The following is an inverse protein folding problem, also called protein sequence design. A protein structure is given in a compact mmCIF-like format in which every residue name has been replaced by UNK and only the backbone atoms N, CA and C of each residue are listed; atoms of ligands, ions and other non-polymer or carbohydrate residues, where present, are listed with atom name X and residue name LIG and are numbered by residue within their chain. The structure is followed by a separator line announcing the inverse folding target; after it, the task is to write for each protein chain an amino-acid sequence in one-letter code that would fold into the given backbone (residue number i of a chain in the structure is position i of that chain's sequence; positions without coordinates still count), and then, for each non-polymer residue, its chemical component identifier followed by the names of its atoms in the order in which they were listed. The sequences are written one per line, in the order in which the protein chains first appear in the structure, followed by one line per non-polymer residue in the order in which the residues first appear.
data_IF_662336180711
#
_entry.id   IF_662336180711
#
_cell.length_a   1.000
_cell.length_b   1.000
_cell.length_c   1.000
_cell.angle_alpha   90.00
_cell.angle_beta   90.00
_cell.angle_gamma   90.00
#
_symmetry.space_group_name_H-M   'P 1'
#
loop_
_entity.id
_entity.type
_entity.pdbx_description
1 polymer ?
#
# COMPACT_ATOMS: atom_id res chain seq x y z
N UNK A 1 4.74 1.75 11.46
CA UNK A 1 4.91 2.25 10.37
C UNK A 1 3.80 2.92 9.44
N UNK A 2 3.07 3.71 9.10
CA UNK A 2 1.65 4.18 9.23
C UNK A 2 2.35 4.08 7.19
N UNK A 3 1.63 3.34 6.97
CA UNK A 3 1.77 3.07 4.98
C UNK A 3 0.63 4.08 4.77
N UNK A 4 -0.34 4.23 5.38
CA UNK A 4 -2.01 5.20 5.30
C UNK A 4 -1.34 7.06 4.94
N UNK A 5 -0.20 7.27 5.34
CA UNK A 5 0.09 8.91 5.19
C UNK A 5 1.08 8.92 3.72
N UNK A 6 1.84 7.78 3.51
CA UNK A 6 2.22 8.35 2.51
C UNK A 6 2.00 7.28 0.86
N UNK A 7 0.70 6.87 0.75
CA UNK A 7 -0.23 7.02 -0.10
C UNK A 7 -0.65 7.93 -0.48
N UNK A 8 -1.24 9.01 0.41
CA UNK A 8 -2.09 10.08 0.37
C UNK A 8 -1.15 11.37 0.08
N UNK A 9 0.20 11.17 0.24
CA UNK A 9 0.88 11.95 0.14
C UNK A 9 1.09 12.26 -1.52
N UNK A 10 1.60 10.62 -2.10
CA UNK A 10 1.74 10.57 -3.52
C UNK A 10 0.69 11.08 -4.53
N UNK A 11 -0.27 10.95 -4.23
CA UNK A 11 -1.63 11.44 -5.01
C UNK A 11 -1.94 12.79 -4.98
N UNK A 12 -1.82 13.43 -3.64
CA UNK A 12 -1.49 14.78 -3.63
C UNK A 12 -0.55 15.38 -4.44
N UNK A 13 0.50 15.06 -5.04
CA UNK A 13 2.26 15.53 -5.53
C UNK A 13 1.25 15.56 -6.98
N UNK A 14 0.89 14.62 -7.10
CA UNK A 14 0.74 14.44 -8.71
C UNK A 14 -0.61 15.28 -9.75
N UNK A 15 -1.20 15.89 -9.05
CA UNK A 15 -2.65 16.00 -9.61
C UNK A 15 -3.19 17.39 -9.15
N UNK A 16 -2.75 18.50 -8.22
CA UNK A 16 -2.80 19.76 -7.93
C UNK A 16 -1.84 20.83 -8.27
N UNK A 17 -1.32 20.73 -9.56
CA UNK A 17 -1.03 21.83 -10.76
C UNK A 17 -2.96 22.52 -11.05
N UNK A 18 -3.60 23.34 -10.62
CA UNK A 18 -4.25 24.21 -11.17
C UNK A 18 -3.37 25.50 -11.38
N UNK A 19 -3.00 25.76 -12.83
CA UNK A 19 -2.74 26.89 -12.95
C UNK A 19 -3.71 27.66 -12.24
N UNK A 20 -3.04 29.01 -11.28
CA UNK A 20 -3.49 29.69 -11.12
C UNK A 20 -4.26 30.62 -12.34
N UNK A 21 -5.89 31.00 -12.17
CA UNK A 21 -6.00 31.96 -13.15
C UNK A 21 -5.40 33.20 -12.89
N UNK A 22 -4.26 33.35 -14.14
CA UNK A 22 -3.33 34.84 -14.43
C UNK A 22 -4.42 36.02 -13.79
N UNK A 23 -4.12 36.09 -12.87
CA UNK A 23 -3.89 37.52 -11.68
C UNK A 23 -4.10 38.75 -12.52
N UNK A 24 -3.56 38.02 -13.88
CA UNK A 24 -2.87 39.51 -14.94
C UNK A 24 -4.26 39.75 -15.91
N UNK A 25 -5.37 39.70 -15.68
CA UNK A 25 -6.58 39.98 -16.37
C UNK A 25 -7.14 41.53 -16.39
N UNK A 26 -6.27 42.21 -15.41
CA UNK A 26 -6.85 43.83 -15.18
C UNK A 26 -5.93 44.63 -15.70
N UNK A 27 -4.58 44.06 -16.26
CA UNK A 27 -3.82 45.00 -16.84
C UNK A 27 -4.14 44.97 -18.30
N UNK A 28 -4.53 43.91 -18.47
CA UNK A 28 -4.79 43.99 -19.94
C UNK A 28 -6.20 44.77 -20.72
N UNK A 29 -7.23 44.66 -19.28
CA UNK A 29 -8.49 45.32 -19.82
C UNK A 29 -8.29 47.08 -19.65
N UNK A 30 -7.28 47.42 -19.27
CA UNK A 30 -6.90 48.84 -19.24
C UNK A 30 -6.10 49.36 -20.28
N UNK A 31 -5.70 48.93 -21.47
CA UNK A 31 -4.83 49.32 -22.56
C UNK A 31 -5.61 48.44 -24.27
N UNK A 32 -6.99 47.88 -23.77
CA UNK A 32 -7.46 47.42 -25.53
C UNK A 32 -8.37 48.61 -25.33
N UNK A 33 -7.35 49.48 -26.66
CA UNK A 33 -8.40 50.94 -26.90
C UNK A 33 -9.51 50.37 -28.23
N UNK A 34 -9.59 48.86 -28.65
CA UNK A 34 -10.17 48.80 -29.54
C UNK A 34 -11.19 47.11 -29.37
N UNK A 35 -11.97 47.36 -29.29
CA UNK A 35 -13.21 46.38 -28.97
C UNK A 35 -13.33 44.64 -29.40
N UNK A 36 -12.11 44.72 -30.62
CA UNK A 36 -12.18 44.10 -31.05
C UNK A 36 -11.37 42.43 -30.23
N UNK A 37 -10.37 43.18 -29.64
CA UNK A 37 -9.50 42.33 -29.01
C UNK A 37 -10.09 41.99 -27.57
N UNK A 38 -11.39 42.75 -26.95
CA UNK A 38 -11.84 42.14 -25.87
C UNK A 38 -12.67 41.19 -26.39
N UNK A 39 -13.25 41.05 -27.68
CA UNK A 39 -14.00 39.73 -28.29
C UNK A 39 -13.28 38.68 -28.50
N UNK A 40 -12.19 38.73 -28.80
CA UNK A 40 -11.07 37.85 -28.82
C UNK A 40 -10.67 36.98 -27.36
N UNK A 41 -10.35 38.12 -26.39
CA UNK A 41 -10.10 37.37 -24.92
C UNK A 41 -10.92 36.78 -24.25
N UNK A 42 -12.81 36.95 -24.45
CA UNK A 42 -13.81 36.85 -23.96
C UNK A 42 -14.11 35.86 -24.59
N UNK A 43 -13.86 34.91 -25.98
CA UNK A 43 -13.98 33.80 -26.86
C UNK A 43 -12.79 32.66 -26.09
N UNK A 44 -11.65 33.15 -25.87
CA UNK A 44 -10.54 32.41 -25.07
C UNK A 44 -10.96 32.52 -23.79
N UNK A 45 -11.79 32.99 -23.08
CA UNK A 45 -11.69 32.68 -21.66
C UNK A 45 -12.71 31.68 -21.72
N UNK A 46 -14.47 31.90 -22.66
CA UNK A 46 -15.15 30.48 -22.69
C UNK A 46 -14.79 29.44 -23.23
N UNK A 47 -14.03 29.28 -23.65
CA UNK A 47 -13.33 28.28 -24.43
C UNK A 47 -12.27 27.68 -23.20
N UNK A 48 -11.38 28.02 -22.63
CA UNK A 48 -11.07 27.65 -21.23
C UNK A 48 -12.18 27.06 -19.94
N UNK A 49 -13.11 28.24 -20.27
CA UNK A 49 -13.99 27.70 -18.76
C UNK A 49 -15.11 26.12 -19.29
N UNK A 50 -14.54 25.79 -20.94
CA UNK A 50 -15.56 24.66 -21.48
C UNK A 50 -14.52 23.45 -20.69
N UNK A 51 -13.35 23.59 -21.67
CA UNK A 51 -12.49 22.57 -21.07
C UNK A 51 -12.25 22.30 -19.62
N UNK A 52 -12.43 23.30 -18.66
CA UNK A 52 -12.11 22.95 -17.63
C UNK A 52 -13.58 22.42 -16.77
N UNK A 53 -14.53 22.19 -17.60
CA UNK A 53 -16.16 21.52 -17.24
C UNK A 53 -15.68 19.99 -17.57
N UNK A 54 -15.61 20.07 -18.97
CA UNK A 54 -14.70 18.51 -19.39
C UNK A 54 -13.74 17.78 -18.49
N UNK A 55 -12.91 18.63 -18.31
CA UNK A 55 -11.85 18.01 -17.39
C UNK A 55 -12.49 17.58 -15.59
N UNK A 56 -12.88 18.73 -14.99
CA UNK A 56 -14.03 18.10 -14.26
C UNK A 56 -14.52 16.69 -14.09
N UNK A 57 -15.47 16.51 -15.21
CA UNK A 57 -16.20 15.94 -15.47
C UNK A 57 -15.73 14.52 -15.57
N UNK A 58 -14.18 14.48 -15.91
CA UNK A 58 -13.72 13.07 -16.03
C UNK A 58 -13.35 12.90 -15.13
N UNK A 59 -12.58 14.05 -14.13
CA UNK A 59 -11.75 13.41 -12.84
C UNK A 59 -12.90 13.10 -11.76
N UNK A 60 -13.98 14.01 -11.85
CA UNK A 60 -15.18 12.92 -11.43
C UNK A 60 -15.65 11.92 -11.87
N UNK A 61 -15.89 11.51 -12.71
CA UNK A 61 -15.88 9.93 -13.06
C UNK A 61 -15.15 9.07 -12.91
N UNK A 62 -13.73 9.44 -12.85
CA UNK A 62 -12.75 8.84 -12.57
C UNK A 62 -12.50 8.66 -11.37
N UNK A 63 -12.79 9.47 -10.04
CA UNK A 63 -12.89 9.17 -8.64
C UNK A 63 -14.55 8.22 -8.20
N UNK A 64 -15.76 8.46 -8.81
CA UNK A 64 -16.62 7.62 -8.82
C UNK A 64 -16.39 5.85 -8.80
N UNK A 65 -15.38 5.67 -10.47
CA UNK A 65 -14.83 4.46 -10.42
C UNK A 65 -14.05 3.87 -9.78
N UNK A 66 -13.06 4.56 -8.71
CA UNK A 66 -12.04 4.63 -7.68
C UNK A 66 -12.66 3.86 -6.93
N UNK A 67 -13.68 4.78 -6.26
CA UNK A 67 -14.55 4.51 -4.88
C UNK A 67 -15.43 3.06 -5.26
N UNK A 68 -15.58 3.04 -6.31
CA UNK A 68 -16.46 1.89 -6.28
C UNK A 68 -15.41 0.33 -6.34
N UNK A 69 -14.28 0.73 -6.67
CA UNK A 69 -13.46 -0.40 -6.87
C UNK A 69 -12.62 -1.15 -5.08
N UNK A 70 -12.66 0.48 -4.50
CA UNK A 70 -12.45 0.14 -3.06
C UNK A 70 -13.45 -0.29 -2.22
N UNK A 71 -13.94 -0.06 -2.59
CA UNK A 71 -15.82 -0.64 -1.74
C UNK A 71 -15.92 -1.94 -2.36
N UNK A 72 -15.84 -2.61 -3.24
CA UNK A 72 -15.74 -3.46 -3.75
C UNK A 72 -14.35 -4.69 -3.13
N UNK A 73 -12.85 -3.87 -3.26
CA UNK A 73 -11.41 -4.55 -2.21
C UNK A 73 -12.32 -4.58 -0.97
N UNK A 74 -12.58 -3.70 -0.46
CA UNK A 74 -13.27 -3.76 1.43
C UNK A 74 -14.20 -4.92 1.55
N UNK A 75 -15.13 -5.07 0.61
CA UNK A 75 -16.14 -6.30 0.94
C UNK A 75 -15.30 -7.43 0.64
N UNK A 76 -14.29 -7.62 -0.35
CA UNK A 76 -13.77 -8.88 -0.51
C UNK A 76 -12.81 -8.92 0.75
N UNK A 77 -12.27 -8.21 1.21
CA UNK A 77 -11.11 -8.07 2.49
C UNK A 77 -11.76 -8.47 3.58
N UNK A 78 -13.20 -7.91 3.92
CA UNK A 78 -14.46 -8.44 5.13
C UNK A 78 -14.72 -9.75 4.70
N UNK A 79 -14.81 -10.35 3.93
CA UNK A 79 -14.94 -11.87 3.28
C UNK A 79 -14.40 -12.27 3.92
N UNK A 80 -13.15 -12.10 3.13
CA UNK A 80 -11.19 -13.09 3.80
C UNK A 80 -10.89 -12.77 5.40
N UNK A 81 -11.23 -11.84 6.35
CA UNK A 81 -10.89 -11.61 7.46
C UNK A 81 -11.98 -12.51 8.11
N UNK A 82 -13.09 -12.96 8.13
CA UNK A 82 -13.98 -13.21 8.83
C UNK A 82 -13.85 -15.22 9.29
N UNK A 83 -12.52 -15.05 8.09
CA UNK A 83 -11.80 -16.99 7.86
C UNK A 83 -10.47 -16.82 9.26
N UNK A 84 -10.88 -17.16 10.86
CA UNK A 84 -10.39 -17.12 11.37
C UNK A 84 -9.86 -18.74 11.02
N UNK A 85 -9.88 -19.23 10.13
CA UNK A 85 -9.72 -21.06 10.18
C UNK A 85 -8.35 -20.94 9.66
N UNK A 86 -7.92 -21.99 11.25
CA UNK A 86 -6.38 -22.49 11.42
C UNK A 86 -6.24 -23.25 10.07
N UNK A 87 -5.15 -23.49 9.96
CA UNK A 87 -4.80 -24.61 8.97
C UNK A 87 -3.58 -24.86 9.24
N UNK A 88 -3.62 -26.08 9.15
CA UNK A 88 -2.44 -27.13 9.59
C UNK A 88 -1.20 -27.29 8.67
N UNK A 89 0.32 -26.69 8.73
CA UNK A 89 1.32 -26.42 8.15
C UNK A 89 1.57 -27.65 7.66
N UNK A 90 2.00 -29.24 8.10
CA UNK A 90 2.08 -30.32 7.16
C UNK A 90 0.89 -31.18 7.86
N UNK A 91 0.50 -31.71 6.90
CA UNK A 91 -0.69 -33.10 7.44
C UNK A 91 -0.06 -33.91 8.48
N UNK A 92 -0.68 -33.76 9.79
CA UNK A 92 0.01 -34.98 10.66
C UNK A 92 0.74 -34.51 11.59
N UNK A 93 1.27 -32.67 11.56
CA UNK A 93 2.13 -32.57 12.63
C UNK A 93 1.78 -31.87 13.68
N UNK A 94 0.24 -31.45 13.69
CA UNK A 94 -0.39 -30.89 14.80
C UNK A 94 -0.18 -29.47 15.07
N UNK A 95 0.34 -28.38 13.91
CA UNK A 95 1.51 -27.12 14.01
C UNK A 95 0.56 -26.54 13.33
N UNK A 96 -0.35 -25.10 13.58
CA UNK A 96 -1.81 -24.99 13.03
C UNK A 96 -1.14 -23.34 13.03
N UNK A 97 -1.24 -22.24 11.71
CA UNK A 97 -1.33 -21.08 11.56
C UNK A 97 -2.76 -21.18 10.73
N UNK A 98 -2.71 -19.38 11.22
CA UNK A 98 -3.71 -18.61 10.74
C UNK A 98 -3.83 -18.74 8.93
N UNK A 99 -4.66 -19.20 8.36
CA UNK A 99 -4.40 -19.03 6.56
C UNK A 99 -3.75 -17.25 6.20
N UNK A 100 -4.72 -16.22 7.21
CA UNK A 100 -3.74 -14.93 6.73
C UNK A 100 -2.57 -14.51 7.02
N UNK A 101 -1.75 -15.55 8.03
CA UNK A 101 -0.07 -15.38 8.42
C UNK A 101 -0.11 -16.39 7.44
N UNK A 102 -0.31 -17.54 6.98
CA UNK A 102 0.24 -18.32 5.68
C UNK A 102 0.69 -17.52 4.37
N UNK A 103 -0.55 -16.69 3.89
CA UNK A 103 -0.78 -15.90 2.77
C UNK A 103 0.13 -14.43 3.05
N UNK A 104 0.43 -14.02 3.96
CA UNK A 104 1.42 -12.45 3.99
C UNK A 104 2.88 -13.46 4.26
N UNK A 105 3.02 -14.89 4.51
CA UNK A 105 4.32 -14.94 4.16
C UNK A 105 4.84 -15.54 2.54
N UNK A 106 4.11 -16.20 2.19
CA UNK A 106 4.11 -16.78 0.61
C UNK A 106 4.12 -14.99 -0.04
N UNK A 107 3.71 -13.81 0.22
CA UNK A 107 3.16 -12.89 -0.23
C UNK A 107 4.69 -11.94 -0.52
N UNK A 108 5.75 -12.20 0.08
CA UNK A 108 6.91 -11.48 -0.10
C UNK A 108 8.14 -12.48 0.28
N UNK A 109 8.08 -13.57 -0.14
CA UNK A 109 8.82 -14.97 0.01
C UNK A 109 9.36 -15.51 -1.48
N UNK A 110 10.37 -14.56 -1.86
CA UNK A 110 11.53 -15.07 -2.98
C UNK A 110 12.31 -16.04 -3.03
N UNK A 111 12.68 -16.28 -2.13
CA UNK A 111 13.28 -17.37 -1.63
C UNK A 111 13.22 -18.75 -0.73
N UNK A 112 13.35 -19.90 -0.29
CA UNK A 112 12.62 -20.62 0.77
C UNK A 112 13.24 -20.50 1.74
N UNK A 113 14.44 -19.92 2.25
CA UNK A 113 14.86 -19.13 3.42
C UNK A 113 14.26 -18.26 3.59
N UNK A 114 13.58 -17.43 3.01
CA UNK A 114 12.76 -15.93 3.48
C UNK A 114 11.48 -16.61 3.93
N UNK A 115 10.53 -17.54 3.04
CA UNK A 115 9.79 -18.27 3.80
C UNK A 115 9.72 -18.40 5.24
N UNK A 116 11.18 -19.85 5.47
CA UNK A 116 11.12 -20.77 6.48
C UNK A 116 11.30 -19.72 7.45
N UNK A 117 11.97 -18.90 7.21
CA UNK A 117 12.07 -17.58 8.68
C UNK A 117 10.71 -16.59 9.17
N UNK A 118 10.18 -16.60 7.62
CA UNK A 118 9.15 -15.75 7.96
C UNK A 118 8.10 -16.85 9.03
N UNK A 119 8.05 -18.29 8.54
CA UNK A 119 7.09 -18.95 8.86
C UNK A 119 7.38 -19.43 10.73
N UNK A 120 8.88 -19.24 11.00
CA UNK A 120 9.50 -19.43 12.30
C UNK A 120 8.98 -18.04 13.50
N UNK A 121 9.27 -16.97 13.24
CA UNK A 121 8.71 -16.03 13.27
C UNK A 121 7.25 -16.30 13.82
N UNK A 122 6.22 -17.13 13.35
CA UNK A 122 4.81 -17.17 13.40
C UNK A 122 5.13 -17.88 14.39
N UNK A 123 5.74 -19.15 15.10
CA UNK A 123 5.54 -20.15 15.82
C UNK A 123 6.35 -20.14 16.76
N UNK A 124 7.15 -19.32 16.65
CA UNK A 124 8.18 -19.12 18.50
C UNK A 124 7.95 -17.03 17.89
N UNK A 125 8.38 -17.30 19.41
CA UNK A 125 8.50 -16.00 19.99
C UNK A 125 9.70 -15.69 19.99
N UNK A 126 10.21 -14.17 20.15
CA UNK A 126 11.51 -13.74 19.84
C UNK A 126 12.79 -14.05 21.33
N UNK A 127 12.20 -14.74 22.01
CA UNK A 127 12.70 -15.29 23.20
C UNK A 127 13.15 -16.20 23.14
N UNK A 128 12.13 -17.55 22.62
CA UNK A 128 12.34 -18.56 22.72
C UNK A 128 13.24 -18.76 21.52
N UNK A 129 13.00 -18.02 19.91
CA UNK A 129 14.22 -18.05 19.11
C UNK A 129 15.47 -17.88 19.25
N UNK A 130 15.79 -17.49 20.00
CA UNK A 130 17.44 -16.72 20.19
C UNK A 130 17.65 -17.60 21.46
N UNK A 131 16.73 -18.49 22.25
CA UNK A 131 17.14 -19.26 23.61
C UNK A 131 17.30 -21.08 23.01
N UNK A 132 17.14 -20.74 21.92
CA UNK A 132 16.88 -22.75 21.51
C UNK A 132 17.76 -22.69 20.35
N UNK A 133 18.13 -24.08 20.28
CA UNK A 133 19.04 -23.76 18.77
C UNK A 133 18.25 -25.59 18.05
N UNK A 134 18.49 -25.76 16.96
CA UNK A 134 17.54 -26.51 16.35
C UNK A 134 18.05 -28.01 16.35
N UNK A 135 18.96 -27.95 16.82
CA UNK A 135 19.76 -29.78 17.31
C UNK A 135 19.91 -29.54 18.48
N UNK A 136 20.09 -28.71 19.46
CA UNK A 136 20.64 -28.67 20.97
C UNK A 136 21.83 -29.35 21.34
N UNK A 137 22.85 -28.90 19.83
CA UNK A 137 24.16 -29.52 20.27
C UNK A 137 25.09 -28.32 20.31
N UNK A 138 25.90 -28.32 20.82
CA UNK A 138 27.25 -27.71 21.25
C UNK A 138 28.22 -27.25 19.51
N UNK A 139 28.31 -26.08 19.20
CA UNK A 139 29.08 -25.83 18.70
C UNK A 139 30.44 -26.25 18.81
N UNK A 140 30.94 -27.08 17.31
CA UNK A 140 32.88 -27.84 17.34
C UNK A 140 33.63 -27.04 17.18
N UNK A 141 33.32 -25.59 16.51
CA UNK A 141 34.21 -24.56 16.54
C UNK A 141 34.12 -23.55 17.78
N UNK A 142 33.04 -23.48 18.84
CA UNK A 142 33.09 -23.05 19.97
C UNK A 142 32.84 -23.99 21.22
N UNK A 143 33.50 -24.60 21.34
CA UNK A 143 32.99 -25.26 22.65
C UNK A 143 34.18 -24.97 23.79
N UNK A 144 33.91 -23.71 24.07
CA UNK A 144 33.63 -22.82 25.13
C UNK A 144 32.37 -22.22 25.75
N UNK A 145 31.06 -22.38 24.23
CA UNK A 145 29.96 -21.99 24.86
C UNK A 145 29.12 -22.80 25.47
N UNK A 146 27.93 -22.71 25.65
CA UNK A 146 26.98 -23.34 26.36
C UNK A 146 25.89 -23.70 25.56
N UNK A 147 25.77 -25.17 25.38
CA UNK A 147 25.16 -26.25 23.90
C UNK A 147 23.58 -25.10 24.49
N UNK A 148 22.65 -24.70 23.76
CA UNK A 148 20.98 -23.95 23.71
C UNK A 148 20.42 -25.48 23.38
N UNK A 149 19.30 -25.55 24.18
CA UNK A 149 17.85 -26.69 24.28
C UNK A 149 17.77 -26.79 22.56
N UNK A 150 17.60 -28.03 22.57
CA UNK A 150 16.71 -28.23 20.93
C UNK A 150 15.30 -27.37 20.92
N UNK A 151 15.26 -26.47 19.61
CA UNK A 151 14.01 -26.60 19.32
C UNK A 151 12.54 -27.75 19.52
N UNK A 152 11.33 -27.86 19.85
CA UNK A 152 10.13 -28.33 19.62
C UNK A 152 10.15 -29.31 18.65
N UNK A 153 10.22 -30.62 18.69
CA UNK A 153 10.02 -31.56 17.67
C UNK A 153 9.50 -31.85 17.49
N UNK A 154 8.12 -31.59 17.38
CA UNK A 154 6.56 -31.73 17.00
C UNK A 154 6.39 -31.40 15.76
#
# INVERSE_FOLDING_TARGET
PNVSENVLDAITDNNLYLPELPVNTREHVNQADDPGDLQECIKKLQAKIEKLKRRKLKLKNTVDEQQKTINSLEQKLQVSSSSSKKVELVAGSGVYLRATKIAAAKLGSKTPAILSRKLFRFLFTTEEAKGCSILGRQCNANKGSIALPSVDPA
#
